data_IF_806161570415
#
_entry.id   IF_806161570415
#
_cell.length_a   1.000
_cell.length_b   1.000
_cell.length_c   1.000
_cell.angle_alpha   90.00
_cell.angle_beta   90.00
_cell.angle_gamma   90.00
#
_symmetry.space_group_name_H-M   'P 1'
#
loop_
_entity.id
_entity.type
_entity.pdbx_description
1 polymer ?
#
# COMPACT_ATOMS: atom_id res chain seq x y z
N UNK A 1 8.75 -23.57 0.83
CA UNK A 1 7.56 -22.92 -0.62
C UNK A 1 7.41 -21.39 0.12
N UNK A 2 8.55 -20.76 -0.76
CA UNK A 2 8.44 -19.20 0.10
C UNK A 2 8.78 -18.30 -1.13
N UNK A 3 8.93 -18.89 -2.05
CA UNK A 3 8.76 -18.11 -3.33
C UNK A 3 7.75 -17.68 -3.67
N UNK A 4 6.33 -18.19 -3.58
CA UNK A 4 4.97 -17.79 -3.80
C UNK A 4 4.96 -16.75 -2.89
N UNK A 5 4.68 -15.32 -3.41
CA UNK A 5 4.28 -13.62 -2.68
C UNK A 5 2.30 -13.41 -3.53
N UNK A 6 1.83 -12.87 -2.22
CA UNK A 6 0.70 -11.64 -2.45
C UNK A 6 1.17 -10.50 -1.98
N UNK A 7 0.34 -9.71 -2.95
CA UNK A 7 0.54 -7.85 -2.70
C UNK A 7 -1.11 -7.62 -3.17
N UNK A 8 -1.37 -6.33 -2.46
CA UNK A 8 -2.53 -5.97 -2.42
C UNK A 8 -2.58 -4.60 -2.16
N UNK A 9 -3.63 -3.59 -2.83
CA UNK A 9 -3.70 -2.31 -2.25
C UNK A 9 -4.91 -1.83 -1.12
N UNK A 10 -4.30 -1.65 0.22
CA UNK A 10 -5.28 -1.12 1.07
C UNK A 10 -5.32 -0.23 1.13
N UNK A 11 -6.36 1.04 1.36
CA UNK A 11 -7.10 2.07 2.16
C UNK A 11 -6.70 1.90 3.76
N UNK A 12 -5.63 3.01 3.94
CA UNK A 12 -5.73 3.79 5.72
C UNK A 12 -6.33 5.11 5.51
N UNK A 13 -7.49 4.80 6.35
CA UNK A 13 -7.89 6.27 6.86
C UNK A 13 -7.69 6.73 8.17
N UNK A 14 -6.58 7.66 8.08
CA UNK A 14 -5.69 8.36 9.08
C UNK A 14 -6.82 9.25 9.80
N UNK A 15 -7.67 9.48 9.71
CA UNK A 15 -8.80 10.73 10.31
C UNK A 15 -9.58 10.37 10.61
N UNK A 16 -10.37 8.89 10.22
CA UNK A 16 -11.62 8.55 10.65
C UNK A 16 -11.70 8.84 12.05
N UNK A 17 -13.29 9.28 12.82
CA UNK A 17 -13.40 9.31 13.56
C UNK A 17 -13.83 7.90 14.42
N UNK A 18 -14.08 7.53 15.63
CA UNK A 18 -14.29 6.30 16.09
C UNK A 18 -15.70 5.93 15.43
N UNK A 19 -16.14 5.19 15.37
CA UNK A 19 -17.40 4.93 14.77
C UNK A 19 -18.77 4.35 16.39
N UNK A 20 -17.65 4.86 17.69
CA UNK A 20 -18.67 5.05 18.47
C UNK A 20 -17.81 6.17 19.47
N UNK A 21 -18.03 7.55 19.49
CA UNK A 21 -17.73 8.52 20.66
C UNK A 21 -17.92 7.86 21.86
N UNK A 22 -17.14 8.46 22.57
CA UNK A 22 -17.48 8.54 23.79
C UNK A 22 -18.77 9.23 24.33
N UNK A 23 -19.46 8.58 24.10
CA UNK A 23 -21.02 9.07 24.78
C UNK A 23 -21.42 8.16 26.45
N UNK A 24 -22.27 8.96 26.82
CA UNK A 24 -22.96 8.56 28.08
C UNK A 24 -23.78 7.79 27.94
N UNK A 25 -24.59 6.93 28.57
CA UNK A 25 -24.60 5.50 28.28
C UNK A 25 -26.56 6.56 28.25
N UNK A 26 -26.75 6.20 26.74
CA UNK A 26 -28.55 6.96 26.72
C UNK A 26 -28.26 8.42 25.78
N UNK A 27 -27.29 8.78 25.33
CA UNK A 27 -27.10 10.01 24.53
C UNK A 27 -27.19 9.36 22.66
N UNK A 28 -27.98 9.84 22.54
CA UNK A 28 -28.32 9.79 20.55
C UNK A 28 -27.06 10.33 19.84
N UNK A 29 -26.04 9.92 19.61
CA UNK A 29 -25.02 10.51 18.81
C UNK A 29 -25.55 10.47 17.40
N UNK A 30 -26.09 11.92 17.01
CA UNK A 30 -26.29 11.95 15.78
C UNK A 30 -25.19 13.57 15.03
N UNK A 31 -24.88 13.21 13.83
CA UNK A 31 -24.33 14.66 13.07
C UNK A 31 -23.08 14.52 13.12
N UNK A 32 -21.88 13.21 12.61
CA UNK A 32 -20.89 13.34 11.94
C UNK A 32 -20.62 12.97 10.63
N UNK A 33 -19.75 13.77 10.30
CA UNK A 33 -19.02 12.97 8.80
C UNK A 33 -18.05 12.62 8.86
N UNK A 34 -18.04 11.23 8.66
CA UNK A 34 -16.21 10.75 8.86
C UNK A 34 -15.53 11.05 7.90
N UNK A 35 -14.52 11.28 8.16
CA UNK A 35 -13.51 12.10 7.07
C UNK A 35 -13.16 10.84 6.01
N UNK A 36 -13.55 11.21 5.15
CA UNK A 36 -12.79 10.49 3.88
C UNK A 36 -11.26 10.71 3.40
N UNK A 37 -10.25 10.94 3.99
CA UNK A 37 -9.07 11.01 4.49
C UNK A 37 -8.40 10.20 4.04
N UNK A 38 -8.19 9.59 3.07
CA UNK A 38 -6.97 7.82 2.90
C UNK A 38 -5.74 8.29 2.36
N UNK A 39 -4.80 7.37 2.54
CA UNK A 39 -3.97 7.23 1.95
C UNK A 39 -3.94 5.60 1.42
N UNK A 40 -3.47 5.33 -0.06
CA UNK A 40 -3.26 4.24 -0.53
C UNK A 40 -2.01 3.37 0.31
N UNK A 41 -1.81 1.88 0.40
CA UNK A 41 -0.95 1.22 0.95
C UNK A 41 -0.86 0.16 0.33
N UNK A 42 0.51 -0.01 -0.25
CA UNK A 42 0.26 -1.79 -1.12
C UNK A 42 1.33 -2.24 -0.11
N UNK A 43 1.02 -3.61 0.42
CA UNK A 43 1.32 -4.25 1.01
C UNK A 43 1.44 -5.98 0.45
N UNK A 44 2.67 -6.20 0.87
CA UNK A 44 2.92 -7.57 0.05
C UNK A 44 3.70 -8.82 1.35
N UNK A 45 3.53 -10.32 0.81
CA UNK A 45 4.41 -11.10 1.46
C UNK A 45 4.29 -12.50 1.04
N UNK A 46 5.32 -12.79 1.14
CA UNK A 46 5.76 -14.58 0.90
C UNK A 46 4.41 -15.44 1.26
N UNK A 47 4.02 -16.59 1.10
CA UNK A 47 2.89 -17.33 1.40
C UNK A 47 2.58 -17.77 3.07
N UNK A 48 3.99 -17.84 3.25
CA UNK A 48 4.52 -17.99 4.96
C UNK A 48 4.11 -17.27 6.16
N UNK A 49 4.20 -15.85 5.72
CA UNK A 49 4.59 -14.69 6.23
C UNK A 49 5.57 -14.02 6.67
N UNK A 50 6.80 -14.62 6.39
CA UNK A 50 7.81 -14.58 7.36
C UNK A 50 8.90 -13.33 6.45
N UNK A 51 8.25 -13.37 5.04
CA UNK A 51 9.11 -11.92 4.22
C UNK A 51 8.40 -11.34 3.61
N UNK A 52 8.18 -10.17 4.37
CA UNK A 52 7.29 -8.94 3.89
C UNK A 52 7.98 -7.97 2.83
N UNK A 53 7.25 -7.85 1.88
CA UNK A 53 7.56 -6.76 0.93
C UNK A 53 7.72 -5.32 1.63
N UNK A 54 8.91 -4.44 1.31
CA UNK A 54 8.48 -3.15 1.80
C UNK A 54 7.85 -2.26 1.57
N UNK A 55 6.60 -1.90 2.74
CA UNK A 55 5.44 -1.19 1.77
C UNK A 55 5.65 -0.08 1.18
N UNK A 56 4.61 0.80 0.30
CA UNK A 56 4.62 1.67 -0.69
C UNK A 56 3.32 2.72 -0.15
N UNK A 57 3.51 3.51 0.26
CA UNK A 57 2.45 4.69 0.45
C UNK A 57 2.02 5.45 -0.50
N UNK A 58 1.20 5.37 -1.24
CA UNK A 58 0.23 6.09 -2.08
C UNK A 58 -0.36 7.67 -1.79
N UNK A 59 -0.14 8.70 -1.79
CA UNK A 59 -1.02 9.62 -1.18
C UNK A 59 -1.09 10.59 -2.52
N UNK A 60 -1.83 11.68 -1.99
CA UNK A 60 -2.69 12.84 -2.83
C UNK A 60 -1.33 13.61 -3.57
N UNK A 61 -0.70 14.29 -2.60
CA UNK A 61 0.73 15.24 -2.77
C UNK A 61 2.11 14.72 -3.16
N UNK A 62 2.38 15.33 -4.46
CA UNK A 62 3.97 15.21 -4.44
C UNK A 62 4.95 15.72 -3.18
N UNK A 63 4.90 16.47 -2.10
CA UNK A 63 4.92 16.86 -1.24
C UNK A 63 4.26 16.74 -0.05
N UNK A 64 4.07 16.34 0.51
CA UNK A 64 3.27 16.45 1.48
C UNK A 64 4.03 17.34 3.04
N UNK A 65 3.04 18.63 2.91
CA UNK A 65 3.88 19.35 4.08
C UNK A 65 3.56 18.54 6.01
N UNK A 66 3.36 17.55 5.64
CA UNK A 66 3.48 16.90 7.19
C UNK A 66 4.64 16.29 6.99
N UNK A 67 5.29 15.89 6.08
CA UNK A 67 6.61 15.25 6.08
C UNK A 67 7.53 15.96 5.93
N UNK A 68 7.44 17.35 6.06
CA UNK A 68 8.65 18.71 6.47
C UNK A 68 9.38 18.30 7.58
N UNK A 69 10.77 18.46 7.32
CA UNK A 69 11.24 17.74 8.21
C UNK A 69 11.79 16.73 8.84
N UNK A 70 11.03 15.69 8.17
CA UNK A 70 11.10 13.84 8.58
C UNK A 70 12.43 13.77 7.27
N UNK A 71 13.77 13.20 7.69
CA UNK A 71 14.08 12.63 8.09
C UNK A 71 14.65 10.86 7.38
N UNK A 72 13.89 10.23 7.85
CA UNK A 72 13.84 8.79 7.83
C UNK A 72 12.28 8.64 7.89
N UNK A 73 11.94 7.73 6.67
CA UNK A 73 10.41 7.08 6.78
C UNK A 73 10.96 5.63 6.65
N UNK A 74 9.71 4.65 7.36
CA UNK A 74 10.34 3.49 7.43
C UNK A 74 9.29 2.73 6.08
N UNK A 75 9.36 3.36 5.22
CA UNK A 75 8.55 3.25 3.84
C UNK A 75 8.77 4.10 2.80
N UNK A 76 8.28 3.49 1.61
CA UNK A 76 8.79 4.58 0.36
C UNK A 76 7.14 5.45 0.08
N UNK A 77 7.05 6.66 -0.26
CA UNK A 77 6.10 7.88 -0.68
C UNK A 77 6.43 8.10 -2.27
N UNK A 78 5.07 8.30 -2.59
CA UNK A 78 4.59 8.68 -4.17
C UNK A 78 2.94 9.45 -4.03
N UNK A 79 2.97 10.25 -4.95
CA UNK A 79 1.66 11.02 -5.00
C UNK A 79 1.34 10.37 -6.94
N UNK A 80 2.68 9.49 -7.51
CA UNK A 80 1.81 9.48 -9.17
C UNK A 80 0.95 7.87 -9.19
N UNK A 81 0.33 8.33 -10.35
CA UNK A 81 -0.81 6.94 -10.98
C UNK A 81 0.18 6.08 -11.67
N UNK A 82 1.19 6.06 -12.07
CA UNK A 82 2.28 5.58 -12.45
C UNK A 82 3.47 3.97 -11.86
N UNK A 83 2.92 4.33 -10.71
CA UNK A 83 4.02 4.22 -9.73
C UNK A 83 4.02 2.20 -9.76
N UNK A 84 2.95 1.50 -9.92
CA UNK A 84 3.27 0.10 -10.21
C UNK A 84 4.21 -0.69 -11.06
N UNK A 85 4.73 -0.07 -12.28
CA UNK A 85 5.75 -0.67 -12.79
C UNK A 85 7.03 -0.55 -12.45
N UNK A 86 7.53 1.17 -12.07
CA UNK A 86 8.71 1.54 -10.95
C UNK A 86 8.79 0.35 -9.45
N UNK A 87 7.54 0.17 -9.16
CA UNK A 87 8.01 -0.56 -8.18
C UNK A 87 8.09 -2.53 -8.31
N UNK A 88 7.51 -2.88 -9.49
CA UNK A 88 7.62 -4.22 -10.14
C UNK A 88 9.03 -3.97 -10.54
N UNK A 89 9.38 -3.19 -11.14
CA UNK A 89 10.66 -3.17 -11.51
C UNK A 89 11.99 -2.94 -10.53
N UNK A 90 11.43 -2.16 -9.19
CA UNK A 90 12.54 -1.81 -7.92
C UNK A 90 12.37 -3.59 -7.04
N UNK A 91 11.49 -4.40 -7.26
CA UNK A 91 10.90 -5.41 -6.40
C UNK A 91 12.21 -6.51 -7.11
N UNK A 92 12.12 -6.48 -8.57
CA UNK A 92 12.44 -7.46 -9.64
C UNK A 92 13.90 -7.24 -9.57
N UNK A 93 14.76 -6.20 -8.88
CA UNK A 93 16.43 -5.78 -8.53
C UNK A 93 16.38 -5.93 -7.49
N UNK A 94 15.61 -6.15 -6.44
CA UNK A 94 15.72 -6.54 -4.72
C UNK A 94 15.73 -7.77 -4.82
N UNK A 95 15.15 -8.60 -5.74
CA UNK A 95 14.95 -10.14 -5.49
C UNK A 95 16.27 -11.08 -6.02
N UNK A 96 16.57 -11.65 -5.39
CA UNK A 96 18.10 -12.36 -5.63
C UNK A 96 17.59 -14.04 -6.16
N UNK A 97 16.33 -13.83 -6.08
CA UNK A 97 15.67 -15.36 -6.61
C UNK A 97 14.69 -15.27 -7.60
N UNK A 98 14.22 -16.04 -8.19
CA UNK A 98 13.34 -16.39 -8.58
C UNK A 98 11.72 -16.71 -8.01
N UNK A 99 10.50 -15.54 -8.17
CA UNK A 99 9.59 -15.78 -7.33
C UNK A 99 8.07 -15.94 -8.12
N UNK A 100 6.98 -16.05 -7.39
CA UNK A 100 5.95 -15.89 -8.42
C UNK A 100 5.18 -14.87 -7.32
N UNK A 101 4.50 -13.86 -7.89
CA UNK A 101 4.32 -12.60 -7.32
C UNK A 101 2.29 -12.52 -7.96
N UNK A 102 1.50 -13.04 -6.23
CA UNK A 102 0.47 -12.41 -7.38
C UNK A 102 -0.23 -11.01 -6.60
N UNK A 103 -0.64 -10.76 -7.85
CA UNK A 103 -1.46 -9.27 -7.42
C UNK A 103 -3.35 -9.42 -7.83
N UNK A 104 -4.00 -8.40 -7.74
CA UNK A 104 -5.43 -8.24 -8.94
C UNK A 104 -5.05 -7.65 -9.17
N UNK A 105 -6.24 -7.91 -10.58
CA UNK A 105 -5.88 -7.42 -11.91
C UNK A 105 -6.79 -6.05 -12.05
N UNK A 106 -6.63 -5.08 -11.65
CA UNK A 106 -6.56 -4.06 -11.59
C UNK A 106 -6.34 -3.09 -13.00
N UNK A 107 -7.03 -2.28 -13.24
CA UNK A 107 -6.77 -1.30 -14.12
C UNK A 107 -5.38 -0.37 -14.34
N UNK A 108 -5.27 -0.16 -12.90
CA UNK A 108 -4.13 0.81 -12.15
C UNK A 108 -2.75 -0.31 -12.88
N UNK A 109 -2.80 -1.36 -12.93
CA UNK A 109 -1.59 -1.93 -13.21
C UNK A 109 -0.84 -1.63 -14.38
N UNK A 110 -1.54 -1.26 -15.65
CA UNK A 110 -1.12 -0.84 -17.16
C UNK A 110 -0.30 -2.00 -17.30
N UNK A 111 0.50 -2.18 -18.40
CA UNK A 111 1.41 -2.93 -19.00
C UNK A 111 2.01 -3.47 -17.98
N UNK A 112 2.65 -4.80 -17.65
CA UNK A 112 3.41 -5.73 -16.80
C UNK A 112 4.65 -5.52 -17.93
N UNK A 113 6.31 -4.73 -17.25
CA UNK A 113 7.14 -5.09 -17.46
C UNK A 113 8.09 -6.53 -17.83
N UNK A 114 8.74 -6.48 -18.76
CA UNK A 114 9.42 -7.53 -18.88
C UNK A 114 10.52 -7.32 -17.39
N UNK A 115 10.66 -8.80 -16.50
CA UNK A 115 10.76 -8.79 -15.62
C UNK A 115 11.91 -10.26 -15.75
N UNK A 116 12.97 -10.14 -14.79
CA UNK A 116 13.68 -11.37 -14.61
C UNK A 116 13.13 -12.37 -13.43
N UNK A 117 13.19 -12.00 -12.36
CA UNK A 117 13.27 -12.77 -11.34
C UNK A 117 12.06 -12.66 -10.76
N UNK A 118 10.88 -11.70 -10.76
CA UNK A 118 9.36 -11.78 -10.26
C UNK A 118 8.94 -12.16 -12.04
N UNK A 119 7.94 -13.54 -11.55
CA UNK A 119 6.57 -13.84 -12.28
C UNK A 119 5.51 -12.98 -11.65
N UNK A 120 4.83 -12.53 -12.90
CA UNK A 120 3.27 -12.20 -11.96
C UNK A 120 2.49 -13.09 -12.07
N UNK A 121 1.28 -13.12 -11.74
CA UNK A 121 -0.24 -13.75 -11.96
C UNK A 121 -1.12 -12.66 -11.50
N UNK A 122 -2.40 -13.23 -11.89
CA UNK A 122 -3.30 -12.14 -11.53
C UNK A 122 -4.53 -12.94 -11.11
#
# INVERSE_FOLDING_TARGET
>A
PDDIFNADETGLFYQCLPDKTLTFKGDTCHGGKNSKQRVTLLLGTNQIGTVKLKPLMIGKSKNPRCFKGVQSFPMDYTSNKGVFEKLLTDLDRQMKKKILLFIDNATAHGDIPKMKNVKIEF
#
